data_IF_051359873557
#
_entry.id   IF_051359873557
#
_cell.length_a   1.000
_cell.length_b   1.000
_cell.length_c   1.000
_cell.angle_alpha   90.00
_cell.angle_beta   90.00
_cell.angle_gamma   90.00
#
_symmetry.space_group_name_H-M   'P 1'
#
loop_
_entity.id
_entity.type
_entity.pdbx_description
1 polymer ?
#
# COMPACT_ATOMS: atom_id res chain seq x y z
N UNK A 1 13.25 7.22 -1.23
CA UNK A 1 11.72 6.36 -0.66
C UNK A 1 11.88 5.20 -1.71
N UNK A 2 11.65 4.24 -1.28
CA UNK A 2 11.69 3.15 -2.71
C UNK A 2 10.74 2.01 -2.49
N UNK A 3 9.54 1.78 -3.46
CA UNK A 3 8.51 1.24 -3.54
C UNK A 3 8.50 0.79 -4.83
N UNK A 4 8.95 -1.01 -4.56
CA UNK A 4 9.58 -1.71 -5.65
C UNK A 4 10.16 -1.41 -6.34
N UNK A 5 10.29 -1.19 -7.96
CA UNK A 5 11.28 -0.28 -8.37
C UNK A 5 11.53 1.26 -8.80
N UNK A 6 10.71 1.87 -7.81
CA UNK A 6 10.05 3.35 -8.53
C UNK A 6 10.74 4.07 -6.82
N UNK A 7 11.49 4.97 -7.53
CA UNK A 7 12.25 5.68 -6.40
C UNK A 7 11.46 7.39 -6.43
N UNK A 8 11.58 7.90 -4.93
CA UNK A 8 10.54 8.81 -4.83
C UNK A 8 11.55 9.67 -3.92
N UNK A 9 11.84 11.10 -4.07
CA UNK A 9 12.75 11.42 -3.20
C UNK A 9 11.68 13.20 -2.57
N UNK A 10 12.17 13.25 -1.46
CA UNK A 10 11.16 14.24 -0.69
C UNK A 10 12.29 14.74 0.38
N UNK A 11 12.59 15.72 1.50
CA UNK A 11 12.91 16.28 2.41
C UNK A 11 12.13 16.39 3.79
N UNK A 12 12.74 16.17 4.67
CA UNK A 12 12.94 15.77 5.99
C UNK A 12 11.87 17.49 6.36
N UNK A 13 10.85 17.26 6.88
CA UNK A 13 10.47 18.44 7.80
C UNK A 13 11.21 19.24 8.59
N UNK A 14 11.02 21.10 8.64
CA UNK A 14 11.85 21.74 8.74
C UNK A 14 12.61 21.35 10.72
N UNK A 15 11.65 20.22 11.27
CA UNK A 15 11.95 19.47 12.68
C UNK A 15 12.27 18.91 12.64
N UNK A 16 12.97 18.23 11.22
CA UNK A 16 13.90 17.25 11.69
C UNK A 16 13.63 15.63 11.87
N UNK A 17 11.89 15.35 11.59
CA UNK A 17 11.54 14.49 12.54
C UNK A 17 10.44 13.51 11.44
N UNK A 18 10.43 14.41 10.40
CA UNK A 18 9.11 13.61 9.59
C UNK A 18 9.06 14.20 8.16
N UNK A 19 8.77 13.32 7.66
CA UNK A 19 8.64 13.28 5.80
C UNK A 19 7.57 12.77 5.47
N UNK A 20 6.97 13.01 4.03
CA UNK A 20 5.96 12.53 3.24
C UNK A 20 6.56 12.53 1.82
N UNK A 21 5.33 11.44 0.87
CA UNK A 21 6.13 11.51 -0.09
C UNK A 21 4.67 10.97 -0.53
N UNK A 22 4.22 11.65 -2.18
CA UNK A 22 3.10 10.91 -2.45
C UNK A 22 3.15 9.86 -3.28
N UNK A 23 2.81 8.74 -3.49
CA UNK A 23 3.07 7.22 -3.77
C UNK A 23 1.66 6.88 -5.08
N UNK A 24 1.79 6.73 -6.39
CA UNK A 24 0.40 6.48 -6.92
C UNK A 24 -0.32 4.68 -6.29
N UNK A 25 -1.56 5.17 -5.81
CA UNK A 25 -2.13 3.97 -6.02
C UNK A 25 -1.68 1.98 -6.77
N UNK A 26 -1.26 2.61 -7.81
CA UNK A 26 -1.45 1.32 -8.53
C UNK A 26 0.11 0.25 -8.21
N UNK A 27 1.36 1.90 -7.80
CA UNK A 27 2.79 1.01 -7.51
C UNK A 27 2.39 0.53 -5.99
N UNK A 28 1.80 1.07 -5.26
CA UNK A 28 1.65 0.46 -3.93
C UNK A 28 0.41 -0.66 -4.06
N UNK A 29 -0.73 -1.09 -4.67
CA UNK A 29 -1.21 -2.25 -5.03
C UNK A 29 -0.15 -3.70 -5.68
N UNK A 30 0.53 -3.03 -6.30
CA UNK A 30 1.57 -4.06 -7.04
C UNK A 30 2.72 -4.07 -6.73
N UNK A 31 3.35 -3.63 -5.08
CA UNK A 31 4.37 -4.06 -3.97
C UNK A 31 3.57 -4.34 -2.86
N UNK A 32 4.63 -4.88 -2.24
CA UNK A 32 4.50 -5.33 -0.58
C UNK A 32 5.46 -4.45 0.38
N UNK A 33 6.22 -3.72 0.19
CA UNK A 33 7.68 -3.04 0.88
C UNK A 33 7.84 -1.84 0.60
N UNK A 34 8.56 -1.15 1.31
CA UNK A 34 8.70 0.00 1.13
C UNK A 34 10.34 0.45 1.83
N UNK A 35 10.91 0.94 1.39
CA UNK A 35 12.42 1.44 2.14
C UNK A 35 12.31 2.93 1.77
N UNK A 36 13.11 3.20 3.20
CA UNK A 36 13.80 5.23 3.03
C UNK A 36 15.01 5.14 3.57
N UNK A 37 15.48 6.38 2.43
CA UNK A 37 17.39 6.40 3.29
C UNK A 37 16.69 8.23 3.40
N UNK A 38 17.53 8.31 4.78
CA UNK A 38 17.62 9.56 4.78
C UNK A 38 19.22 9.69 4.89
N UNK A 39 19.76 10.70 4.27
CA UNK A 39 21.27 11.53 4.57
C UNK A 39 21.27 13.05 5.28
N UNK A 40 21.84 13.53 6.25
CA UNK A 40 22.38 14.18 6.84
C UNK A 40 23.61 14.11 6.53
N UNK A 41 23.90 15.87 6.59
CA UNK A 41 25.57 16.58 6.59
C UNK A 41 25.24 17.60 7.54
N UNK A 42 26.38 17.81 8.56
CA UNK A 42 26.74 18.70 8.90
C UNK A 42 27.46 19.55 8.68
N UNK A 43 27.33 21.44 9.45
CA UNK A 43 28.46 22.04 8.49
C UNK A 43 29.95 22.04 8.13
N UNK A 44 30.23 21.12 9.16
CA UNK A 44 31.78 20.96 9.38
C UNK A 44 31.64 19.67 7.86
N UNK A 45 30.52 19.11 7.08
CA UNK A 45 30.69 18.07 6.31
C UNK A 45 30.33 16.54 6.48
N UNK A 46 30.54 16.36 7.78
CA UNK A 46 30.02 14.95 8.36
C UNK A 46 29.04 14.29 7.89
N UNK A 47 28.97 13.62 7.21
CA UNK A 47 27.65 12.89 6.74
C UNK A 47 26.75 11.20 7.47
N UNK A 48 25.73 11.10 7.97
CA UNK A 48 24.96 10.64 8.60
C UNK A 48 24.18 9.89 7.49
N UNK A 49 24.17 8.54 7.36
CA UNK A 49 23.19 7.64 7.14
C UNK A 49 22.06 6.94 7.56
N UNK A 50 20.92 7.21 7.93
CA UNK A 50 19.91 6.33 8.21
C UNK A 50 18.74 5.40 6.93
N UNK A 51 18.40 4.05 7.61
CA UNK A 51 17.63 3.46 6.46
C UNK A 51 16.38 2.43 7.38
N UNK A 52 15.47 2.60 6.84
CA UNK A 52 14.58 1.98 7.17
C UNK A 52 13.83 1.36 6.20
N UNK A 53 12.67 0.07 6.52
CA UNK A 53 11.73 -0.74 5.96
C UNK A 53 10.63 -0.97 6.32
N UNK A 54 9.79 -0.84 5.90
CA UNK A 54 8.05 -1.42 6.26
C UNK A 54 7.48 -2.18 5.28
N UNK A 55 6.73 -3.51 5.42
CA UNK A 55 5.87 -4.70 5.13
C UNK A 55 4.77 -3.68 4.88
N UNK A 56 3.43 -4.04 4.08
CA UNK A 56 2.42 -4.00 4.02
C UNK A 56 1.72 -4.99 3.07
N UNK A 57 0.73 -5.34 3.84
CA UNK A 57 -0.56 -6.21 2.72
C UNK A 57 -1.27 -5.70 1.55
N UNK A 58 -1.25 -6.50 0.26
CA UNK A 58 -2.27 -5.70 -0.89
C UNK A 58 -3.36 -6.58 -0.67
N UNK A 59 -4.89 -5.63 0.03
CA UNK A 59 -6.16 -6.89 -0.04
C UNK A 59 -7.23 -5.93 -1.40
N UNK A 60 -7.00 -6.84 -2.47
CA UNK A 60 -8.12 -6.02 -3.54
C UNK A 60 -9.38 -6.80 -3.79
N UNK A 61 -9.03 -8.06 -2.86
CA UNK A 61 -9.97 -9.19 -3.46
C UNK A 61 -11.24 -9.00 -2.66
N UNK A 62 -12.39 -8.44 -3.38
CA UNK A 62 -13.79 -8.71 -3.25
C UNK A 62 -13.86 -9.58 -2.96
N UNK A 63 -15.47 -9.85 -1.75
CA UNK A 63 -16.26 -10.67 -1.24
C UNK A 63 -16.60 -11.37 -2.45
N UNK A 64 -17.11 -12.85 -2.92
CA UNK A 64 -18.15 -13.15 -3.93
C UNK A 64 -19.32 -13.40 -3.16
N UNK A 65 -20.79 -13.11 -2.90
CA UNK A 65 -21.98 -13.21 -2.18
C UNK A 65 -22.88 -13.79 -3.90
N UNK A 66 -23.68 -15.05 -3.10
CA UNK A 66 -24.23 -15.41 -3.94
C UNK A 66 -25.57 -16.28 -3.20
N UNK A 67 -26.65 -15.52 -4.06
CA UNK A 67 -28.11 -15.94 -3.62
C UNK A 67 -28.56 -17.04 -4.74
N UNK A 68 -29.30 -17.83 -3.93
CA UNK A 68 -29.51 -18.73 -4.72
C UNK A 68 -31.24 -18.94 -3.81
N UNK A 69 -32.10 -19.36 -5.01
CA UNK A 69 -33.48 -19.29 -4.67
C UNK A 69 -34.30 -21.05 -5.34
N UNK A 70 -34.51 -21.94 -4.04
CA UNK A 70 -34.52 -23.05 -4.91
C UNK A 70 -36.34 -23.06 -5.40
N UNK A 71 -36.11 -24.55 -5.57
CA UNK A 71 -37.79 -24.40 -6.59
C UNK A 71 -38.76 -24.30 -5.51
N UNK A 72 -39.98 -23.80 -6.05
CA UNK A 72 -41.22 -23.95 -4.86
C UNK A 72 -41.84 -25.38 -4.79
N UNK A 73 -41.40 -26.03 -5.93
CA UNK A 73 -41.85 -27.21 -6.07
C UNK A 73 -40.70 -28.18 -6.54
N UNK A 74 -40.92 -29.67 -6.84
CA UNK A 74 -39.99 -30.30 -7.36
C UNK A 74 -40.08 -29.83 -8.67
N UNK A 75 -40.65 -29.74 -9.69
CA UNK A 75 -40.81 -28.29 -10.78
C UNK A 75 -40.97 -26.88 -10.89
N UNK A 76 -40.84 -26.57 -10.18
CA UNK A 76 -41.69 -25.05 -9.67
C UNK A 76 -42.86 -24.51 -10.11
N UNK A 77 -43.75 -25.27 -10.50
CA UNK A 77 -45.09 -25.35 -10.58
C UNK A 77 -45.80 -25.14 -9.56
N UNK A 78 -46.94 -24.39 -9.52
CA UNK A 78 -48.46 -24.31 -8.74
C UNK A 78 -49.53 -24.67 -9.47
N UNK A 79 -50.47 -26.01 -9.11
CA UNK A 79 -50.97 -26.08 -9.77
C UNK A 79 -52.37 -25.44 -8.67
N UNK A 80 -53.64 -24.83 -9.01
CA UNK A 80 -54.84 -24.62 -8.22
C UNK A 80 -56.14 -25.26 -8.74
#
# INVERSE_FOLDING_TARGET
>A
VNVGSETYHTTVNPEGKTWSVNVPGSVLAANGDISATVTTRDTAGNVTTANTNHTYGVDTVAPVSSISIDNVTSVNVINA
#
